data_IF_000370991426
#
_entry.id   IF_000370991426
#
_cell.length_a   1.000
_cell.length_b   1.000
_cell.length_c   1.000
_cell.angle_alpha   90.00
_cell.angle_beta   90.00
_cell.angle_gamma   90.00
#
_symmetry.space_group_name_H-M   'P 1'
#
loop_
_entity.id
_entity.type
_entity.pdbx_description
1 polymer ?
#
# COMPACT_ATOMS: atom_id res chain seq x y z
N UNK A 1 14.69 15.30 14.21
CA UNK A 1 12.82 14.41 14.00
C UNK A 1 12.19 13.94 12.60
N UNK A 2 12.75 12.91 12.12
CA UNK A 2 12.58 12.32 10.22
C UNK A 2 10.73 11.75 11.01
N UNK A 3 10.18 12.39 9.98
CA UNK A 3 8.80 12.23 9.85
C UNK A 3 9.10 11.21 8.93
N UNK A 4 8.58 9.66 9.46
CA UNK A 4 8.08 8.83 8.45
C UNK A 4 7.12 9.35 7.79
N UNK A 5 6.88 9.87 6.92
CA UNK A 5 5.89 9.91 6.33
C UNK A 5 5.02 8.65 5.74
N UNK A 6 4.21 7.59 6.43
CA UNK A 6 3.87 6.49 6.27
C UNK A 6 2.06 7.52 5.78
N UNK A 7 2.15 7.74 4.59
CA UNK A 7 1.12 8.28 3.77
C UNK A 7 -0.69 7.39 3.91
N UNK A 8 0.03 7.01 4.58
CA UNK A 8 -1.73 6.40 4.88
C UNK A 8 -2.80 7.69 4.24
N UNK A 9 -3.14 7.91 3.19
CA UNK A 9 -4.50 8.80 2.99
C UNK A 9 -5.82 8.00 2.77
N UNK A 10 -6.39 8.23 3.85
CA UNK A 10 -7.22 7.98 4.26
C UNK A 10 -8.43 9.15 3.77
N UNK A 11 -8.69 8.82 2.44
CA UNK A 11 -9.60 9.45 1.76
C UNK A 11 -11.10 9.30 2.24
N UNK A 12 -11.85 10.00 2.96
CA UNK A 12 -13.25 9.97 3.58
C UNK A 12 -13.90 10.83 2.74
N UNK A 13 -14.04 10.16 1.42
CA UNK A 13 -15.17 10.88 0.26
C UNK A 13 -16.20 10.56 1.11
N UNK A 14 -17.21 11.99 1.64
CA UNK A 14 -18.26 11.87 1.46
C UNK A 14 -19.39 12.14 0.23
N UNK A 15 -20.11 10.73 -0.62
CA UNK A 15 -20.66 10.73 -1.35
C UNK A 15 -22.10 11.97 -1.35
N UNK A 16 -21.85 12.76 -2.25
CA UNK A 16 -23.47 13.25 -2.52
C UNK A 16 -24.18 12.13 -3.60
N UNK A 17 -25.28 11.71 -3.66
CA UNK A 17 -25.51 10.62 -4.94
C UNK A 17 -26.69 11.74 -5.77
N UNK A 18 -26.28 11.46 -6.85
CA UNK A 18 -27.35 12.06 -8.03
C UNK A 18 -27.47 11.26 -8.95
N UNK A 19 -28.71 10.89 -9.34
CA UNK A 19 -29.40 9.62 -9.92
C UNK A 19 -29.46 10.17 -11.48
N UNK A 20 -29.40 10.16 -12.48
CA UNK A 20 -30.21 9.65 -13.93
C UNK A 20 -29.91 8.86 -14.93
N UNK A 21 -30.95 8.43 -15.46
CA UNK A 21 -31.19 6.96 -16.23
C UNK A 21 -30.91 7.10 -17.66
N UNK A 22 -30.70 5.89 -18.52
CA UNK A 22 -31.27 5.91 -19.76
C UNK A 22 -30.49 6.03 -21.26
N UNK A 23 -30.42 4.41 -21.59
CA UNK A 23 -29.89 4.40 -23.09
C UNK A 23 -29.97 2.92 -23.79
N UNK A 24 -30.99 2.58 -24.39
CA UNK A 24 -30.57 0.70 -24.91
C UNK A 24 -29.96 1.24 -26.38
N UNK A 25 -29.72 0.13 -27.20
CA UNK A 25 -29.57 -0.69 -28.06
C UNK A 25 -28.47 -0.80 -29.09
N UNK A 26 -28.16 -1.95 -28.78
CA UNK A 26 -28.66 -3.10 -30.00
C UNK A 26 -27.80 -3.46 -31.15
N UNK A 27 -27.09 -4.37 -31.46
CA UNK A 27 -26.94 -5.08 -32.57
C UNK A 27 -25.58 -5.17 -33.21
N UNK A 28 -24.95 -6.19 -33.81
CA UNK A 28 -23.98 -5.86 -34.46
C UNK A 28 -22.96 -7.31 -34.29
N UNK A 29 -22.85 -8.37 -34.58
CA UNK A 29 -21.90 -9.69 -35.05
C UNK A 29 -21.81 -9.33 -36.53
N UNK A 30 -20.47 -9.64 -36.50
CA UNK A 30 -20.34 -11.03 -37.50
C UNK A 30 -18.81 -11.66 -37.30
N UNK A 31 -18.82 -12.76 -37.35
CA UNK A 31 -18.24 -13.50 -37.37
C UNK A 31 -16.26 -13.77 -37.68
N UNK A 32 -16.05 -14.78 -37.35
CA UNK A 32 -14.52 -15.33 -37.82
C UNK A 32 -13.48 -14.52 -38.11
N UNK A 33 -12.06 -14.62 -37.42
CA UNK A 33 -10.84 -15.31 -38.76
C UNK A 33 -10.33 -16.19 -37.02
N UNK A 34 -10.34 -17.38 -37.05
CA UNK A 34 -9.48 -18.21 -36.24
C UNK A 34 -8.03 -18.09 -36.67
N UNK A 35 -7.25 -16.95 -36.14
CA UNK A 35 -6.39 -17.28 -36.37
C UNK A 35 -5.04 -18.12 -35.52
N UNK A 36 -4.33 -18.80 -36.25
CA UNK A 36 -3.43 -20.35 -35.88
C UNK A 36 -2.73 -19.54 -34.41
N UNK A 37 -1.88 -20.02 -33.56
CA UNK A 37 -1.17 -19.61 -32.78
C UNK A 37 0.38 -19.31 -33.20
N UNK A 38 0.45 -18.16 -33.55
CA UNK A 38 1.84 -18.01 -33.56
C UNK A 38 2.60 -18.70 -32.78
N UNK A 39 4.28 -19.23 -32.71
CA UNK A 39 5.25 -19.95 -32.22
C UNK A 39 5.12 -18.78 -30.52
N UNK A 40 5.23 -18.87 -29.57
CA UNK A 40 5.53 -17.61 -28.61
C UNK A 40 7.15 -17.32 -28.72
N UNK A 41 7.56 -16.48 -29.23
CA UNK A 41 9.32 -16.18 -28.78
C UNK A 41 9.28 -16.52 -27.74
N UNK A 42 9.74 -17.78 -27.06
CA UNK A 42 10.40 -17.36 -25.66
C UNK A 42 11.35 -16.35 -25.68
N UNK A 43 11.02 -14.91 -24.87
CA UNK A 43 12.17 -13.92 -24.17
C UNK A 43 12.81 -14.85 -23.51
N UNK A 44 14.32 -14.44 -23.94
CA UNK A 44 15.37 -14.93 -23.11
C UNK A 44 15.34 -14.35 -21.85
N UNK A 45 14.85 -15.33 -20.84
CA UNK A 45 14.77 -15.43 -19.02
C UNK A 45 15.78 -14.50 -19.12
N UNK A 46 14.94 -13.04 -19.20
CA UNK A 46 16.39 -12.01 -18.39
C UNK A 46 16.77 -12.40 -17.20
N UNK A 47 17.69 -12.76 -16.43
CA UNK A 47 18.44 -13.41 -14.96
C UNK A 47 17.81 -12.06 -14.18
N UNK A 48 17.14 -12.34 -13.71
CA UNK A 48 16.48 -11.12 -12.54
C UNK A 48 17.69 -10.50 -11.57
N UNK A 49 18.62 -9.44 -12.00
CA UNK A 49 19.33 -8.82 -10.90
C UNK A 49 18.85 -9.12 -9.28
N UNK A 50 20.41 -8.89 -8.47
CA UNK A 50 19.99 -8.96 -7.15
C UNK A 50 20.40 -7.09 -6.90
N UNK A 51 19.12 -6.94 -5.90
CA UNK A 51 19.20 -5.18 -5.49
C UNK A 51 19.44 -5.11 -4.40
N UNK A 52 19.44 -6.38 -3.36
CA UNK A 52 20.02 -6.11 -2.02
C UNK A 52 20.27 -7.73 -1.42
N UNK A 53 21.11 -7.88 -0.83
CA UNK A 53 21.14 -9.38 0.13
C UNK A 53 20.88 -8.66 1.61
N UNK A 54 20.14 -9.45 2.03
CA UNK A 54 19.49 -9.22 3.42
C UNK A 54 19.98 -10.99 4.18
N UNK A 55 21.17 -11.06 4.89
CA UNK A 55 21.63 -12.57 5.40
C UNK A 55 22.05 -12.83 4.51
N UNK A 56 21.27 -14.41 4.53
CA UNK A 56 21.17 -15.35 2.86
C UNK A 56 20.03 -15.17 2.31
N UNK A 57 19.31 -14.35 2.09
CA UNK A 57 18.33 -13.61 1.54
C UNK A 57 18.56 -12.93 0.36
N UNK A 58 18.00 -12.79 -0.36
CA UNK A 58 18.00 -11.55 -1.70
C UNK A 58 16.97 -10.89 -2.19
N UNK A 59 16.73 -9.65 -2.16
CA UNK A 59 15.79 -8.84 -3.17
C UNK A 59 16.19 -8.63 -4.25
N UNK A 60 15.40 -8.51 -5.06
CA UNK A 60 15.73 -8.66 -6.57
C UNK A 60 15.34 -7.08 -6.91
N UNK A 61 15.84 -6.81 -8.18
CA UNK A 61 15.70 -5.81 -9.36
C UNK A 61 13.90 -6.02 -9.39
N UNK A 62 13.64 -6.41 -9.80
CA UNK A 62 11.94 -6.82 -10.53
C UNK A 62 11.10 -6.54 -9.48
N UNK A 63 11.66 -7.23 -7.90
CA UNK A 63 10.75 -6.09 -6.81
C UNK A 63 10.16 -4.97 -6.69
N UNK A 64 12.00 -4.80 -6.89
CA UNK A 64 12.23 -3.04 -6.84
C UNK A 64 11.10 -2.16 -7.63
N UNK A 65 10.64 -2.88 -9.11
CA UNK A 65 10.40 -2.32 -10.39
C UNK A 65 8.78 -2.25 -9.95
N UNK A 66 8.73 -3.38 -9.41
CA UNK A 66 7.10 -3.69 -9.23
C UNK A 66 6.29 -2.60 -8.46
N UNK A 67 7.65 -2.35 -7.06
CA UNK A 67 6.96 -1.39 -6.19
C UNK A 67 6.84 -0.16 -6.59
N UNK A 68 7.72 -0.02 -6.95
CA UNK A 68 7.74 1.92 -8.21
C UNK A 68 6.82 1.52 -9.54
N UNK A 69 6.44 0.76 -9.64
CA UNK A 69 5.21 0.81 -10.39
C UNK A 69 4.25 0.66 -10.29
N UNK A 70 3.80 0.34 -8.55
CA UNK A 70 2.43 0.05 -8.20
C UNK A 70 2.37 1.25 -7.55
N UNK A 71 3.57 1.61 -7.14
CA UNK A 71 3.20 3.22 -6.55
C UNK A 71 2.75 4.52 -7.71
N UNK A 72 3.88 3.76 -8.72
CA UNK A 72 3.24 5.44 -9.99
C UNK A 72 1.84 5.03 -10.24
N UNK A 73 1.06 3.75 -9.67
CA UNK A 73 -0.41 3.83 -10.23
C UNK A 73 -1.26 4.44 -9.08
N UNK A 74 -1.04 4.00 -8.13
CA UNK A 74 -1.54 4.92 -7.09
C UNK A 74 -1.53 6.41 -6.65
N UNK A 75 -0.08 6.68 -6.63
CA UNK A 75 0.58 7.92 -6.51
C UNK A 75 0.53 8.47 -7.61
N UNK A 76 0.35 8.44 -8.53
CA UNK A 76 1.00 9.21 -9.90
C UNK A 76 2.51 9.24 -10.29
N UNK A 77 2.97 8.55 -8.82
CA UNK A 77 5.01 8.64 -9.49
C UNK A 77 5.68 7.98 -7.95
N UNK A 78 6.71 7.55 -8.68
CA UNK A 78 7.60 6.35 -7.62
C UNK A 78 8.37 7.17 -6.66
N UNK A 79 8.31 6.50 -5.63
CA UNK A 79 9.58 7.30 -4.87
C UNK A 79 11.19 6.63 -5.22
N UNK A 80 12.10 7.97 -5.29
CA UNK A 80 13.64 7.10 -5.38
C UNK A 80 13.76 5.62 -4.80
N UNK A 81 14.51 5.51 -5.28
CA UNK A 81 15.27 3.74 -5.07
C UNK A 81 15.67 3.31 -3.76
N UNK A 82 16.15 4.46 -2.97
CA UNK A 82 16.66 4.30 -1.71
C UNK A 82 15.91 3.99 -0.66
N UNK A 83 14.22 4.79 -1.23
CA UNK A 83 13.37 4.98 0.04
C UNK A 83 12.43 3.24 -0.87
N UNK A 84 12.37 2.92 -1.73
CA UNK A 84 12.01 1.69 -2.14
C UNK A 84 12.56 0.68 -1.45
N UNK A 85 13.81 0.61 -1.54
CA UNK A 85 14.53 -0.25 -0.78
C UNK A 85 14.59 -0.78 0.76
N UNK A 86 14.70 0.75 1.20
CA UNK A 86 14.02 0.30 2.66
C UNK A 86 12.62 0.26 2.50
N UNK A 87 11.93 -0.05 2.32
CA UNK A 87 10.61 -0.21 2.28
C UNK A 87 10.67 -1.70 2.03
N UNK A 88 11.19 -2.15 1.20
CA UNK A 88 11.45 -3.67 0.93
C UNK A 88 11.74 -3.96 2.11
N UNK A 89 12.62 -4.02 2.41
CA UNK A 89 13.45 -4.13 3.48
C UNK A 89 12.77 -4.24 4.76
N UNK A 90 11.76 -3.47 5.05
CA UNK A 90 10.82 -3.41 6.36
C UNK A 90 9.77 -4.01 5.59
N UNK A 91 9.12 -4.60 4.43
CA UNK A 91 8.54 -5.53 4.60
C UNK A 91 9.08 -7.13 4.49
N UNK A 92 10.06 -7.17 3.99
CA UNK A 92 11.07 -8.17 4.51
C UNK A 92 11.46 -9.09 5.67
N UNK A 93 11.43 -8.08 6.81
CA UNK A 93 11.68 -8.02 8.18
C UNK A 93 10.41 -8.90 8.70
N UNK A 94 9.39 -7.89 8.72
CA UNK A 94 7.70 -8.21 8.90
C UNK A 94 7.04 -9.89 8.46
N UNK A 95 8.01 -9.91 7.17
CA UNK A 95 7.32 -11.54 6.35
C UNK A 95 8.08 -12.55 6.94
N UNK A 96 9.40 -12.36 7.29
CA UNK A 96 10.35 -13.48 8.22
C UNK A 96 9.98 -13.52 9.62
N UNK A 97 9.33 -12.36 10.21
CA UNK A 97 8.70 -12.29 12.13
C UNK A 97 7.65 -12.90 11.71
N UNK A 98 6.87 -12.71 11.01
CA UNK A 98 5.06 -13.03 10.58
C UNK A 98 5.23 -14.34 10.63
N UNK A 99 6.07 -14.79 9.14
CA UNK A 99 6.49 -16.30 9.25
C UNK A 99 6.74 -17.12 10.14
N UNK A 100 7.77 -16.92 11.13
CA UNK A 100 8.24 -17.52 12.33
C UNK A 100 7.23 -18.08 13.56
N UNK A 101 6.07 -16.41 13.29
CA UNK A 101 5.22 -16.77 14.13
C UNK A 101 4.12 -17.61 14.37
N UNK A 102 3.95 -17.75 12.73
CA UNK A 102 3.18 -18.41 12.22
C UNK A 102 1.91 -17.40 12.01
N UNK A 103 1.74 -16.46 11.66
CA UNK A 103 0.68 -15.64 11.56
C UNK A 103 0.06 -15.79 10.33
N UNK A 104 -1.40 -15.67 10.37
CA UNK A 104 -2.09 -16.20 8.75
C UNK A 104 -2.15 -15.34 7.75
N UNK A 105 -2.20 -15.77 7.13
CA UNK A 105 -1.73 -14.99 5.48
C UNK A 105 -3.18 -14.10 5.38
N UNK A 106 -3.28 -13.29 4.88
CA UNK A 106 -4.21 -12.63 4.36
C UNK A 106 -5.31 -13.82 3.26
N UNK A 107 -6.53 -13.82 3.24
CA UNK A 107 -6.96 -14.54 2.50
C UNK A 107 -7.37 -13.95 0.93
N UNK A 108 -8.08 -14.96 0.24
CA UNK A 108 -8.41 -13.78 -1.13
C UNK A 108 -9.41 -13.43 -1.15
N UNK A 109 -10.61 -13.59 -0.10
CA UNK A 109 -11.35 -12.56 0.00
C UNK A 109 -11.09 -10.87 0.73
N UNK A 110 -10.04 -10.70 1.68
CA UNK A 110 -9.45 -9.83 2.14
C UNK A 110 -8.81 -8.87 1.00
N UNK A 111 -7.84 -9.69 -0.05
CA UNK A 111 -7.38 -9.25 -0.83
C UNK A 111 -7.91 -8.68 -1.66
N UNK A 112 -9.16 -9.37 -2.13
CA UNK A 112 -9.91 -8.77 -3.30
C UNK A 112 -11.02 -7.64 -2.65
N UNK A 113 -11.05 -7.48 -1.34
CA UNK A 113 -11.55 -6.36 -0.80
C UNK A 113 -10.88 -4.73 -0.71
N UNK A 114 -9.61 -5.25 -0.51
CA UNK A 114 -9.07 -4.24 -0.58
C UNK A 114 -8.63 -3.97 -2.14
N UNK A 115 -8.47 -4.81 -3.19
CA UNK A 115 -8.45 -4.15 -4.64
C UNK A 115 -9.55 -3.84 -5.05
N UNK A 116 -10.69 -4.13 -4.42
CA UNK A 116 -12.16 -3.38 -4.47
C UNK A 116 -12.46 -1.58 -4.14
N UNK A 117 -11.36 -1.93 -3.23
CA UNK A 117 -11.08 -0.40 -2.66
C UNK A 117 -10.39 0.24 -3.32
N UNK A 118 -9.32 -0.28 -3.71
CA UNK A 118 -8.24 0.04 -4.74
C UNK A 118 -9.30 0.89 -5.93
N UNK A 119 -10.16 0.30 -6.66
CA UNK A 119 -11.11 0.38 -7.84
C UNK A 119 -11.68 1.68 -8.00
N UNK A 120 -12.38 1.87 -6.46
CA UNK A 120 -13.02 3.23 -6.41
C UNK A 120 -11.61 4.49 -6.36
N UNK A 121 -10.98 4.21 -6.15
CA UNK A 121 -9.54 5.35 -5.91
C UNK A 121 -9.69 6.20 -7.85
N UNK A 122 -10.07 5.35 -8.77
CA UNK A 122 -10.56 5.40 -10.16
C UNK A 122 -11.82 5.97 -10.84
N UNK A 123 -11.48 6.90 -11.72
CA UNK A 123 -12.56 7.29 -12.75
C UNK A 123 -13.44 6.18 -12.82
N UNK A 124 -13.15 5.30 -13.50
CA UNK A 124 -13.57 4.02 -14.28
C UNK A 124 -12.58 2.88 -13.92
N UNK A 125 -13.48 1.59 -14.64
CA UNK A 125 -12.53 0.53 -14.81
C UNK A 125 -11.64 0.72 -15.78
N UNK A 126 -12.30 0.99 -17.02
CA UNK A 126 -11.30 1.04 -18.21
C UNK A 126 -10.71 2.37 -18.20
N UNK A 127 -10.51 3.33 -17.21
CA UNK A 127 -9.35 4.07 -16.84
C UNK A 127 -7.83 3.49 -16.52
N UNK A 128 -8.79 2.64 -14.89
CA UNK A 128 -7.67 1.57 -14.24
C UNK A 128 -7.13 0.23 -15.22
N UNK A 129 -7.84 -0.06 -15.92
CA UNK A 129 -6.71 -1.16 -17.01
C UNK A 129 -6.16 -0.50 -17.76
N UNK A 130 -6.35 0.99 -18.66
CA UNK A 130 -5.43 2.09 -19.19
C UNK A 130 -4.55 2.25 -18.68
N UNK A 131 -4.31 2.85 -17.30
CA UNK A 131 -3.58 2.90 -16.60
C UNK A 131 -2.02 1.43 -16.34
N UNK A 132 -2.63 1.10 -15.48
CA UNK A 132 -1.96 -0.76 -15.75
C UNK A 132 -1.48 -1.19 -17.40
N UNK A 133 -1.91 -0.77 -18.35
CA UNK A 133 -1.81 -1.29 -19.42
C UNK A 133 -0.12 -0.21 -19.99
N UNK A 134 -0.48 1.24 -19.27
CA UNK A 134 0.72 2.32 -19.46
C UNK A 134 1.98 2.24 -18.73
N UNK A 135 1.95 1.73 -17.62
CA UNK A 135 2.76 1.57 -16.25
C UNK A 135 3.29 0.32 -16.79
N UNK A 136 2.85 -1.19 -17.26
CA UNK A 136 2.96 -2.56 -17.63
C UNK A 136 2.74 -3.54 -16.31
N UNK A 137 2.07 -3.15 -15.60
CA UNK A 137 1.77 -4.05 -14.59
C UNK A 137 0.32 -4.15 -14.55
N UNK A 138 -0.08 -6.01 -14.33
CA UNK A 138 -1.05 -6.93 -14.46
C UNK A 138 -1.61 -6.79 -13.46
N UNK A 139 -3.22 -7.29 -13.08
CA UNK A 139 -3.90 -6.82 -12.21
C UNK A 139 -3.80 -8.05 -11.18
N UNK A 140 -2.78 -8.98 -11.44
CA UNK A 140 -2.45 -10.23 -10.49
C UNK A 140 -1.42 -9.65 -9.34
N UNK A 141 -0.79 -9.25 -10.39
CA UNK A 141 0.89 -8.55 -9.66
C UNK A 141 0.36 -7.10 -9.01
N UNK A 142 -0.82 -6.56 -9.09
CA UNK A 142 -1.48 -5.46 -8.16
C UNK A 142 -2.05 -6.05 -7.01
N UNK A 143 -2.63 -7.45 -7.20
CA UNK A 143 -3.06 -8.00 -5.95
C UNK A 143 -2.15 -8.83 -5.08
N UNK A 144 -1.04 -9.55 -5.76
CA UNK A 144 0.26 -9.74 -4.86
C UNK A 144 0.61 -8.47 -4.47
N UNK A 145 1.01 -7.32 -4.32
CA UNK A 145 1.28 -6.05 -3.98
C UNK A 145 0.76 -6.04 -2.77
N UNK A 146 -1.11 -5.62 -3.15
CA UNK A 146 -1.65 -5.30 -1.94
C UNK A 146 -1.70 -6.99 -1.08
N UNK A 147 -1.38 -8.04 -1.02
CA UNK A 147 -1.34 -8.96 -0.15
C UNK A 147 -0.52 -8.88 0.45
N UNK A 148 1.11 -8.49 0.21
CA UNK A 148 2.10 -8.04 0.62
C UNK A 148 1.44 -6.59 1.74
N UNK A 149 0.86 -5.46 1.47
CA UNK A 149 0.66 -4.44 2.04
C UNK A 149 0.01 -5.00 3.10
N UNK A 150 -1.12 -6.18 2.82
CA UNK A 150 -2.19 -6.46 3.83
C UNK A 150 -1.48 -7.14 5.27
N UNK A 151 -0.22 -8.18 4.37
CA UNK A 151 -0.13 -8.71 5.77
C UNK A 151 0.83 -7.96 6.34
N UNK A 152 1.54 -6.96 6.17
CA UNK A 152 2.63 -6.16 6.65
C UNK A 152 1.61 -5.26 7.83
N UNK A 153 0.80 -4.91 7.89
CA UNK A 153 -0.23 -4.20 8.16
C UNK A 153 -0.36 -4.68 9.19
N UNK A 154 -1.26 -6.20 9.07
CA UNK A 154 -2.03 -7.16 10.29
C UNK A 154 -0.80 -7.42 11.25
N UNK A 155 0.05 -7.99 10.16
CA UNK A 155 1.14 -8.05 11.68
C UNK A 155 1.87 -6.75 12.08
N UNK A 156 1.94 -5.70 11.97
CA UNK A 156 2.17 -4.68 12.81
C UNK A 156 1.17 -4.66 13.58
N UNK A 157 -0.07 -4.29 13.12
CA UNK A 157 -1.28 -4.29 14.42
C UNK A 157 -1.55 -5.54 15.16
N UNK A 158 -1.25 -6.45 15.04
CA UNK A 158 -1.46 -7.90 16.07
C UNK A 158 -0.09 -7.87 16.68
N UNK A 159 1.17 -7.24 16.75
CA UNK A 159 2.48 -7.13 17.35
C UNK A 159 2.19 -5.90 18.03
N UNK A 160 1.62 -4.95 17.92
CA UNK A 160 2.18 -3.51 18.78
C UNK A 160 0.58 -3.49 19.92
N UNK A 161 -0.47 -3.51 18.60
CA UNK A 161 -2.38 -3.07 19.11
C UNK A 161 -2.28 -3.34 21.02
N UNK A 162 -1.73 -5.10 21.18
CA UNK A 162 -1.91 -5.30 22.88
C UNK A 162 -1.30 -3.91 23.71
N UNK A 163 -0.22 -3.37 22.94
CA UNK A 163 0.96 -2.86 23.96
C UNK A 163 0.46 -0.90 23.64
N UNK A 164 -0.69 -0.50 23.20
CA UNK A 164 -0.87 0.80 22.91
C UNK A 164 -1.94 0.89 23.91
N UNK A 165 -1.88 1.87 24.55
CA UNK A 165 -3.33 2.72 25.60
C UNK A 165 -3.01 4.09 25.08
N UNK A 166 -3.96 4.45 24.38
CA UNK A 166 -4.52 5.76 24.04
C UNK A 166 -5.08 6.25 25.50
N UNK A 167 -5.12 7.30 26.07
CA UNK A 167 -6.01 7.92 27.23
C UNK A 167 -6.67 8.81 27.01
N UNK A 168 -8.00 9.36 27.93
CA UNK A 168 -8.34 10.32 27.68
C UNK A 168 -7.72 11.47 27.77
N UNK A 169 -6.57 11.75 28.61
CA UNK A 169 -6.40 13.36 28.21
C UNK A 169 -5.48 13.30 26.84
N UNK A 170 -4.93 12.08 26.09
CA UNK A 170 -4.34 12.21 25.02
C UNK A 170 -5.43 13.08 23.79
N UNK A 171 -6.18 11.98 23.87
CA UNK A 171 -7.69 12.46 23.29
C UNK A 171 -8.22 14.08 23.25
N UNK A 172 -8.33 14.39 24.40
CA UNK A 172 -8.53 16.04 24.94
C UNK A 172 -7.53 16.92 24.25
N UNK A 173 -6.11 16.42 24.27
CA UNK A 173 -4.71 17.17 24.40
C UNK A 173 -5.15 17.29 22.72
N UNK A 174 -4.94 16.22 21.74
CA UNK A 174 -5.44 15.93 20.33
C UNK A 174 -6.35 16.88 19.69
N UNK A 175 -7.38 16.61 20.63
CA UNK A 175 -8.67 17.86 19.85
C UNK A 175 -8.52 18.66 20.21
N UNK A 176 -7.82 19.73 21.42
CA UNK A 176 -8.02 20.72 21.72
C UNK A 176 -6.62 21.67 20.98
N UNK A 177 -5.94 20.84 20.59
CA UNK A 177 -4.28 21.56 20.25
C UNK A 177 -4.23 21.27 18.27
N UNK A 178 -4.78 20.43 18.25
CA UNK A 178 -4.63 19.90 16.54
C UNK A 178 -5.89 19.99 15.78
N UNK A 179 -7.36 19.35 16.39
CA UNK A 179 -8.09 19.17 15.53
C UNK A 179 -8.67 20.36 15.75
N UNK A 180 -9.44 20.68 16.41
CA UNK A 180 -10.29 22.11 16.62
C UNK A 180 -9.20 23.35 15.85
N UNK A 181 -8.23 23.84 16.49
CA UNK A 181 -7.19 24.82 15.57
C UNK A 181 -7.31 24.27 14.29
N UNK A 182 -7.12 23.40 13.52
CA UNK A 182 -7.00 23.35 12.36
C UNK A 182 -8.08 23.25 11.58
N UNK A 183 -9.51 22.71 11.93
CA UNK A 183 -10.91 23.05 11.37
C UNK A 183 -11.45 24.58 11.29
N UNK A 184 -10.98 25.27 12.78
CA UNK A 184 -11.15 26.44 12.22
C UNK A 184 -10.68 27.06 11.59
N UNK A 185 -9.05 26.87 11.21
CA UNK A 185 -8.15 27.81 9.97
C UNK A 185 -9.00 27.25 8.59
N UNK A 186 -9.44 26.16 8.57
CA UNK A 186 -9.88 25.86 7.20
C UNK A 186 -11.51 26.68 7.35
N UNK A 187 -11.86 27.33 7.93
CA UNK A 187 -13.86 28.04 8.17
C UNK A 187 -14.57 26.84 8.13
N UNK A 188 -13.96 25.15 8.77
CA UNK A 188 -14.81 24.31 8.99
C UNK A 188 -15.59 24.37 10.43
N UNK A 189 -16.61 24.17 10.57
CA UNK A 189 -17.73 23.50 12.05
C UNK A 189 -16.29 23.08 12.59
N UNK A 190 -16.61 22.67 13.98
CA UNK A 190 -15.36 21.83 14.53
C UNK A 190 -16.51 21.09 15.59
N UNK A 191 -17.09 20.25 15.45
CA UNK A 191 -17.80 18.73 15.98
C UNK A 191 -17.25 18.86 17.19
N UNK A 192 -18.10 18.32 18.35
CA UNK A 192 -17.99 18.18 19.81
C UNK A 192 -17.33 17.26 19.83
N UNK A 193 -16.50 17.11 20.93
CA UNK A 193 -15.33 16.25 21.30
C UNK A 193 -15.70 14.37 21.37
N UNK A 194 -17.78 14.20 21.80
CA UNK A 194 -17.86 13.23 22.08
C UNK A 194 -18.29 12.35 20.61
N UNK A 195 -18.64 13.20 19.53
CA UNK A 195 -18.47 13.29 18.72
C UNK A 195 -17.59 12.24 17.77
N UNK A 196 -16.31 12.58 18.12
CA UNK A 196 -15.16 12.65 17.12
C UNK A 196 -13.97 11.62 18.08
N UNK A 197 -14.53 10.95 19.05
CA UNK A 197 -13.56 10.81 20.21
C UNK A 197 -13.00 9.23 20.14
N UNK A 198 -13.70 8.37 19.12
CA UNK A 198 -13.85 7.01 18.56
C UNK A 198 -12.63 7.17 17.70
N UNK A 199 -12.52 8.54 16.82
CA UNK A 199 -11.60 8.61 15.76
C UNK A 199 -10.70 8.86 15.80
N UNK A 200 -10.66 9.95 16.55
CA UNK A 200 -8.97 10.79 17.16
C UNK A 200 -8.51 9.34 18.19
N UNK A 201 -9.43 8.35 18.90
CA UNK A 201 -8.64 7.45 19.49
C UNK A 201 -8.25 6.48 18.63
N UNK A 202 -8.80 6.20 17.71
CA UNK A 202 -8.13 5.18 16.75
C UNK A 202 -7.04 5.47 15.62
N UNK A 203 -7.21 6.49 15.81
CA UNK A 203 -5.68 8.04 14.75
C UNK A 203 -4.65 7.77 15.61
N UNK A 204 -5.06 8.19 17.14
CA UNK A 204 -3.52 7.87 17.88
C UNK A 204 -3.38 6.38 17.99
N UNK A 205 -4.47 5.47 18.30
CA UNK A 205 -3.97 4.15 18.29
C UNK A 205 -2.57 4.23 17.12
N UNK A 206 -3.01 4.30 16.27
CA UNK A 206 -2.66 4.17 14.70
C UNK A 206 -1.15 4.75 14.57
N UNK A 207 -0.90 5.91 15.18
CA UNK A 207 -0.12 6.74 15.32
C UNK A 207 1.43 5.81 16.56
N UNK A 208 0.83 5.38 17.44
CA UNK A 208 1.34 5.16 18.71
C UNK A 208 2.12 3.40 17.80
N UNK A 209 0.99 2.78 17.23
CA UNK A 209 1.60 1.46 16.52
C UNK A 209 2.75 1.92 15.99
N UNK A 210 2.66 2.76 14.88
CA UNK A 210 3.29 2.82 13.44
C UNK A 210 4.62 3.60 14.25
N UNK A 211 4.74 4.42 15.07
CA UNK A 211 5.96 4.69 16.60
C UNK A 211 6.81 3.21 16.49
N UNK A 212 6.10 2.60 17.39
CA UNK A 212 6.41 1.54 17.90
C UNK A 212 7.28 0.51 16.93
N UNK A 213 6.11 0.15 15.67
CA UNK A 213 6.89 -0.45 14.69
C UNK A 213 8.17 -0.17 14.08
N UNK A 214 8.36 1.49 13.63
CA UNK A 214 9.12 1.93 13.34
C UNK A 214 10.40 2.21 13.52
N UNK A 215 10.75 2.00 15.49
CA UNK A 215 11.73 1.21 16.28
C UNK A 215 11.55 0.02 16.59
N UNK A 216 11.29 -0.62 16.66
CA UNK A 216 11.28 -1.98 15.98
C UNK A 216 11.98 -2.52 14.67
N UNK A 217 11.31 -1.79 13.82
CA UNK A 217 12.37 -1.87 12.43
C UNK A 217 13.55 -1.70 12.39
N UNK A 218 13.81 -0.17 12.99
CA UNK A 218 15.14 0.18 12.87
C UNK A 218 16.38 -1.04 14.00
N UNK A 219 15.75 -1.22 14.92
CA UNK A 219 16.82 -2.31 15.61
C UNK A 219 16.45 -3.35 15.59
N UNK A 220 15.61 -4.20 14.45
CA UNK A 220 15.92 -5.30 13.59
C UNK A 220 17.02 -4.99 12.26
N UNK A 221 16.94 -3.65 11.99
CA UNK A 221 17.83 -3.37 10.62
C UNK A 221 19.12 -3.57 11.23
N UNK A 222 19.75 -3.04 12.41
CA UNK A 222 20.32 -2.66 12.99
C UNK A 222 21.02 -3.90 13.06
N UNK A 223 20.26 -5.23 13.54
CA UNK A 223 20.89 -6.55 13.46
C UNK A 223 21.50 -7.37 12.39
N UNK A 224 20.94 -7.22 11.46
CA UNK A 224 20.90 -7.56 10.19
C UNK A 224 22.27 -7.16 9.49
N UNK A 225 23.13 -7.46 8.50
CA UNK A 225 23.73 -7.72 7.59
C UNK A 225 22.94 -7.49 6.20
N UNK A 226 22.64 -5.88 5.86
CA UNK A 226 21.83 -5.73 4.74
C UNK A 226 23.16 -4.74 3.64
N UNK A 227 23.88 -5.77 2.89
CA UNK A 227 23.93 -4.93 1.29
C UNK A 227 23.38 -4.72 0.08
N UNK A 228 23.26 -3.51 0.19
CA UNK A 228 23.03 -2.95 -1.11
C UNK A 228 23.62 -2.62 -2.58
N UNK A 229 23.07 -3.41 -3.67
CA UNK A 229 23.93 -3.38 -4.40
C UNK A 229 23.60 -2.10 -5.47
N UNK A 230 24.60 -1.55 -6.01
CA UNK A 230 24.64 -0.40 -6.63
C UNK A 230 23.85 -0.34 -8.11
N UNK A 231 22.72 0.44 -8.81
CA UNK A 231 22.22 -0.32 -10.00
C UNK A 231 23.11 -0.36 -10.82
N UNK A 232 23.20 -2.11 -11.17
CA UNK A 232 24.48 -2.18 -12.37
C UNK A 232 23.86 -1.76 -13.40
N UNK A 233 24.72 -0.24 -14.07
CA UNK A 233 24.25 0.22 -15.29
C UNK A 233 24.73 -0.82 -16.50
N UNK A 234 23.33 -1.83 -16.55
CA UNK A 234 23.68 -2.60 -17.74
C UNK A 234 24.84 -2.40 -19.20
N UNK A 235 26.07 -2.49 -18.84
CA UNK A 235 26.92 -2.45 -20.10
C UNK A 235 26.27 -3.29 -21.07
#
# INVERSE_FOLDING_TARGET
>A
MRRICVTTALFFCLSLVASAQTGASRAGAPASAVAAPSPAVQQPTEVDGIAARIGNDVLTNSEVRELQDYQKLVEGQAQDRSKVMEELVDQWIVQTEAVATKFPHPTADEVSLEFQALLKQFPSREQFQARLAQIGLTQDEVRQVLERQLYYIRFLNYRFHAATQVTSEQIEAYYQQDLAPSLRKRGLTVPPLDQVEAQIRQLLTQEEINEKAAQWLDEAKARLRIVIQPSGGGG
#
